data_IF_667228276011
#
_entry.id   IF_667228276011
#
_cell.length_a   1.000
_cell.length_b   1.000
_cell.length_c   1.000
_cell.angle_alpha   90.00
_cell.angle_beta   90.00
_cell.angle_gamma   90.00
#
_symmetry.space_group_name_H-M   'P 1'
#
loop_
_entity.id
_entity.type
_entity.pdbx_description
1 polymer ?
#
# COMPACT_ATOMS: atom_id res chain seq x y z
N UNK A 1 34.91 -28.33 12.50
CA UNK A 1 34.83 -27.67 14.03
C UNK A 1 35.82 -26.71 13.77
N UNK A 2 35.49 -25.40 13.77
CA UNK A 2 36.76 -24.35 13.76
C UNK A 2 35.68 -23.31 14.48
N UNK A 3 35.88 -23.30 15.76
CA UNK A 3 35.24 -21.84 16.49
C UNK A 3 35.80 -20.78 15.97
N UNK A 4 35.66 -19.45 15.75
CA UNK A 4 36.22 -18.27 15.50
C UNK A 4 35.86 -17.61 16.74
N UNK A 5 36.28 -17.17 18.09
CA UNK A 5 36.22 -16.54 19.19
C UNK A 5 36.20 -14.59 18.50
N UNK A 6 34.83 -14.81 18.42
CA UNK A 6 34.74 -13.40 18.38
C UNK A 6 35.19 -12.71 19.96
N UNK A 7 36.00 -11.69 19.98
CA UNK A 7 36.02 -10.74 21.19
C UNK A 7 35.37 -9.99 21.06
N UNK A 8 34.58 -10.12 22.02
CA UNK A 8 33.80 -9.17 22.69
C UNK A 8 34.52 -7.61 23.52
N UNK A 9 34.63 -6.83 22.65
CA UNK A 9 35.20 -5.10 23.02
C UNK A 9 34.08 -4.80 23.87
N UNK A 10 34.34 -4.96 25.35
CA UNK A 10 33.61 -4.57 26.80
C UNK A 10 34.69 -3.23 26.75
N UNK A 11 34.11 -1.96 25.94
CA UNK A 11 34.47 -0.46 27.20
C UNK A 11 33.77 -0.15 27.50
N UNK A 12 34.09 0.34 29.43
CA UNK A 12 33.17 0.95 29.70
C UNK A 12 33.47 2.68 29.01
N UNK A 13 32.26 3.30 28.87
CA UNK A 13 32.60 5.01 28.90
C UNK A 13 32.68 5.16 26.88
N UNK A 14 31.67 5.86 26.68
CA UNK A 14 31.54 7.08 25.89
C UNK A 14 32.57 6.88 24.41
N UNK A 15 31.91 6.38 23.14
CA UNK A 15 32.16 6.35 22.23
C UNK A 15 31.93 8.04 21.53
N UNK A 16 33.05 8.52 21.68
CA UNK A 16 33.04 10.02 21.31
C UNK A 16 34.05 9.99 20.00
N UNK A 17 33.15 9.68 19.06
CA UNK A 17 33.92 9.85 17.25
C UNK A 17 33.51 10.68 16.75
N UNK A 18 35.03 11.55 16.60
CA UNK A 18 35.41 12.07 15.80
C UNK A 18 34.29 12.94 15.59
N UNK A 19 34.70 14.12 16.01
CA UNK A 19 33.46 16.03 15.65
C UNK A 19 32.76 15.98 14.04
N UNK A 20 31.50 15.72 14.58
CA UNK A 20 30.74 16.99 14.17
C UNK A 20 29.09 17.00 14.68
N UNK A 21 28.92 16.27 15.56
CA UNK A 21 27.42 15.70 16.15
C UNK A 21 27.39 15.29 17.77
N UNK A 22 26.97 15.58 18.10
CA UNK A 22 26.91 15.31 19.66
C UNK A 22 25.53 13.99 20.22
N UNK A 23 25.87 13.12 19.90
CA UNK A 23 25.21 11.94 19.79
C UNK A 23 25.28 11.36 21.46
N UNK A 24 25.02 12.71 22.35
CA UNK A 24 25.09 12.39 23.39
C UNK A 24 23.72 12.17 23.84
N UNK A 25 23.52 10.83 24.88
CA UNK A 25 22.16 10.63 25.34
C UNK A 25 21.21 11.31 26.30
N UNK A 26 21.42 12.87 26.16
CA UNK A 26 21.25 13.68 27.16
C UNK A 26 19.27 13.89 27.01
N UNK A 27 18.55 13.55 27.88
CA UNK A 27 17.21 13.71 27.70
C UNK A 27 16.21 14.77 28.01
N UNK A 28 17.61 15.94 28.23
CA UNK A 28 17.00 17.23 28.10
C UNK A 28 16.64 18.35 26.82
N UNK A 29 16.71 17.79 25.90
CA UNK A 29 15.88 18.20 24.36
C UNK A 29 14.90 17.43 23.97
N UNK A 30 14.23 16.35 24.48
CA UNK A 30 13.04 15.97 24.91
C UNK A 30 12.17 16.79 25.07
N UNK A 31 10.83 17.18 24.60
CA UNK A 31 9.71 18.06 24.61
C UNK A 31 8.87 17.25 25.00
N UNK A 32 8.70 17.15 26.69
CA UNK A 32 7.92 16.38 27.48
C UNK A 32 6.70 16.92 27.86
N UNK A 33 5.04 16.91 27.60
CA UNK A 33 4.25 17.41 27.47
C UNK A 33 3.63 16.67 28.59
N UNK A 34 2.99 16.59 29.50
CA UNK A 34 1.99 16.18 30.41
C UNK A 34 0.53 15.95 30.12
N UNK A 35 0.36 15.53 29.26
CA UNK A 35 -1.41 15.82 28.30
C UNK A 35 -1.67 14.27 28.39
N UNK A 36 -3.29 14.30 28.98
CA UNK A 36 -3.91 12.91 29.00
C UNK A 36 -4.02 11.94 27.45
N UNK A 37 -3.93 12.83 26.46
CA UNK A 37 -3.47 11.92 24.95
C UNK A 37 -1.87 11.28 24.98
N UNK A 38 -0.91 12.01 25.41
CA UNK A 38 0.61 11.47 26.21
C UNK A 38 0.08 9.88 27.10
N UNK A 39 -0.31 10.44 28.16
CA UNK A 39 -0.64 9.11 28.98
C UNK A 39 -1.70 8.12 28.61
N UNK A 40 -2.57 8.16 27.70
CA UNK A 40 -3.30 7.02 26.48
C UNK A 40 -2.04 6.26 25.75
N UNK A 41 -1.17 7.65 25.48
CA UNK A 41 -0.17 6.66 24.04
C UNK A 41 0.73 6.07 25.23
N UNK A 42 1.14 5.99 26.41
CA UNK A 42 2.20 5.41 27.17
C UNK A 42 1.22 3.96 28.03
N UNK A 43 -0.44 3.98 28.23
CA UNK A 43 -0.83 3.12 28.25
C UNK A 43 -0.75 1.89 27.59
N UNK A 44 -1.41 2.22 26.15
CA UNK A 44 -1.55 1.51 25.23
C UNK A 44 -0.58 0.87 24.10
N UNK A 45 0.74 1.92 24.27
CA UNK A 45 1.81 1.32 23.84
C UNK A 45 2.88 0.86 24.78
N UNK A 46 2.59 0.00 25.74
CA UNK A 46 3.44 -0.14 26.76
C UNK A 46 5.03 -0.43 26.10
N UNK A 47 5.90 0.40 26.20
CA UNK A 47 6.85 0.71 25.84
C UNK A 47 7.79 -0.29 25.14
N UNK A 48 7.90 0.05 23.88
CA UNK A 48 8.49 -0.91 22.66
C UNK A 48 9.48 -1.46 23.50
N UNK A 49 9.65 -2.42 24.05
CA UNK A 49 10.88 -3.95 24.42
C UNK A 49 11.72 -4.39 23.55
N UNK A 50 11.12 -3.44 22.19
CA UNK A 50 12.06 -3.85 20.85
C UNK A 50 13.60 -2.99 20.60
N UNK A 51 14.42 -3.81 20.14
CA UNK A 51 16.15 -3.14 20.00
C UNK A 51 15.61 -2.45 18.92
N UNK A 52 16.11 -1.03 18.90
CA UNK A 52 16.04 0.24 17.89
C UNK A 52 16.14 -0.55 16.25
N UNK A 53 17.21 -1.94 15.91
CA UNK A 53 17.07 -2.64 15.04
C UNK A 53 15.72 -3.15 14.30
N UNK A 54 15.65 -3.85 15.55
CA UNK A 54 13.94 -4.23 15.20
C UNK A 54 12.80 -3.46 14.38
N UNK A 55 13.26 -1.98 15.28
CA UNK A 55 12.24 -0.95 15.01
C UNK A 55 12.02 -0.78 13.37
N UNK A 56 13.46 -0.19 12.91
CA UNK A 56 13.60 -0.23 11.57
C UNK A 56 13.56 -1.36 10.69
N UNK A 57 13.61 -2.79 11.30
CA UNK A 57 13.52 -3.87 10.27
C UNK A 57 12.02 -4.22 9.97
N UNK A 58 10.96 -3.51 11.13
CA UNK A 58 9.39 -3.35 11.01
C UNK A 58 9.29 -2.18 10.30
N UNK A 59 9.59 -1.46 10.11
CA UNK A 59 9.75 0.34 9.04
C UNK A 59 9.69 -0.51 7.84
N UNK A 60 10.31 -1.51 7.23
CA UNK A 60 10.42 -1.83 5.94
C UNK A 60 10.15 -3.17 5.58
N UNK A 61 9.67 -4.06 6.69
CA UNK A 61 8.77 -5.22 6.23
C UNK A 61 7.31 -4.78 5.92
N UNK A 62 7.02 -5.54 4.66
CA UNK A 62 5.94 -5.77 4.19
C UNK A 62 4.91 -6.41 5.11
N UNK A 63 3.94 -5.76 5.32
CA UNK A 63 2.72 -6.94 6.28
C UNK A 63 2.08 -7.82 5.41
N UNK A 64 1.79 -8.56 5.65
CA UNK A 64 1.12 -10.21 5.08
C UNK A 64 0.23 -9.41 4.43
N UNK A 65 -0.45 -8.44 4.39
CA UNK A 65 -1.59 -8.02 2.94
C UNK A 65 -0.62 -6.98 2.04
N UNK A 66 0.59 -7.10 1.68
CA UNK A 66 1.45 -5.74 0.97
C UNK A 66 1.42 -4.74 1.67
N UNK A 67 1.17 -4.48 2.93
CA UNK A 67 1.16 -2.86 2.99
C UNK A 67 2.64 -2.40 3.71
N UNK A 68 2.51 -1.23 3.40
CA UNK A 68 3.73 -0.42 3.81
C UNK A 68 3.88 0.31 5.27
N UNK A 69 4.26 0.25 5.80
CA UNK A 69 4.76 1.15 7.33
C UNK A 69 4.37 2.40 7.37
N UNK A 70 3.78 3.51 8.31
CA UNK A 70 3.40 4.47 8.30
C UNK A 70 4.17 5.55 7.81
N UNK A 71 5.44 5.37 8.23
CA UNK A 71 6.72 5.71 7.76
C UNK A 71 7.37 5.84 6.80
N UNK A 72 7.24 4.97 6.33
CA UNK A 72 7.59 4.55 4.71
C UNK A 72 6.38 5.53 3.65
N UNK A 73 5.33 5.06 4.21
CA UNK A 73 4.27 5.65 3.34
C UNK A 73 4.21 7.88 3.67
N UNK A 74 4.91 7.65 4.49
CA UNK A 74 4.85 9.56 5.34
C UNK A 74 6.25 10.16 3.98
N UNK A 75 7.19 8.89 3.78
CA UNK A 75 8.59 9.43 3.03
C UNK A 75 7.73 9.51 1.58
N UNK A 76 6.97 8.82 1.13
CA UNK A 76 6.56 8.69 0.11
C UNK A 76 5.48 10.15 -0.36
N UNK A 77 4.70 10.25 0.61
CA UNK A 77 3.93 11.55 0.41
C UNK A 77 4.95 12.86 0.00
N UNK A 78 5.64 12.90 1.40
CA UNK A 78 6.81 14.14 1.21
C UNK A 78 7.85 14.31 0.11
N UNK A 79 8.09 13.03 -0.45
CA UNK A 79 8.49 12.52 -1.44
C UNK A 79 7.67 13.84 -2.59
N UNK A 80 6.80 12.73 -3.45
CA UNK A 80 5.60 13.62 -3.67
C UNK A 80 5.17 14.82 -3.65
N UNK A 81 5.05 15.75 -2.56
CA UNK A 81 4.93 16.49 -2.19
C UNK A 81 6.01 17.91 -2.24
N UNK A 82 7.35 17.54 -2.07
CA UNK A 82 8.33 17.59 -2.80
C UNK A 82 8.61 17.78 -4.61
N UNK A 83 8.25 16.90 -4.91
CA UNK A 83 8.31 16.96 -6.82
C UNK A 83 7.01 18.30 -7.00
N UNK A 84 6.30 17.92 -6.40
CA UNK A 84 4.65 19.19 -6.89
C UNK A 84 5.55 20.91 -6.81
N UNK A 85 5.86 20.82 -5.21
CA UNK A 85 6.31 22.67 -5.32
C UNK A 85 7.44 22.43 -5.89
N UNK A 86 8.60 21.93 -6.36
CA UNK A 86 9.68 22.07 -7.24
C UNK A 86 9.30 21.86 -8.60
N UNK A 87 8.32 21.22 -8.90
CA UNK A 87 7.52 21.41 -10.28
C UNK A 87 6.73 22.94 -10.93
N UNK A 88 6.16 23.26 -9.68
CA UNK A 88 5.46 24.07 -9.91
C UNK A 88 6.71 25.47 -9.46
N UNK A 89 7.74 25.62 -8.62
CA UNK A 89 8.69 26.32 -8.97
C UNK A 89 9.57 26.66 -10.08
N UNK A 90 9.69 25.19 -10.66
CA UNK A 90 10.36 25.51 -11.91
C UNK A 90 9.90 25.69 -12.79
N UNK A 91 8.55 25.20 -13.03
CA UNK A 91 7.53 25.61 -14.03
C UNK A 91 7.13 27.13 -14.16
N UNK A 92 6.89 27.92 -12.94
CA UNK A 92 6.93 28.93 -13.15
C UNK A 92 8.01 30.13 -13.75
N UNK A 93 9.18 30.05 -13.07
CA UNK A 93 10.94 30.89 -13.14
C UNK A 93 10.98 30.37 -14.87
N UNK A 94 11.23 29.57 -15.06
CA UNK A 94 11.13 28.59 -16.37
C UNK A 94 10.32 29.63 -17.51
N UNK A 95 9.25 29.32 -17.47
CA UNK A 95 7.97 29.93 -18.25
C UNK A 95 8.23 31.39 -18.30
N UNK A 96 8.23 32.35 -17.26
CA UNK A 96 8.40 33.45 -17.14
C UNK A 96 9.58 34.47 -18.05
N UNK A 97 11.20 33.34 -17.88
CA UNK A 97 11.92 33.46 -18.68
C UNK A 97 12.46 33.27 -20.25
N UNK A 98 11.25 31.97 -20.40
CA UNK A 98 10.85 31.90 -21.91
C UNK A 98 10.00 32.82 -22.40
N UNK A 99 9.12 33.18 -21.70
CA UNK A 99 8.52 34.32 -22.26
C UNK A 99 9.26 35.82 -22.39
N UNK A 100 10.50 36.10 -21.99
CA UNK A 100 11.19 37.37 -21.88
C UNK A 100 12.10 37.14 -22.90
N UNK A 101 12.53 35.72 -23.09
CA UNK A 101 13.41 35.35 -24.11
C UNK A 101 12.67 35.48 -25.97
N UNK A 102 11.38 35.22 -25.49
CA UNK A 102 10.37 35.18 -27.15
C UNK A 102 10.43 36.68 -27.29
N UNK A 103 9.85 37.62 -26.42
CA UNK A 103 9.66 38.82 -26.42
C UNK A 103 10.84 39.41 -27.17
N UNK A 104 12.29 39.49 -26.83
CA UNK A 104 13.59 39.67 -27.13
C UNK A 104 13.60 39.79 -28.46
N UNK A 105 13.69 38.49 -28.71
CA UNK A 105 14.03 37.90 -29.61
C UNK A 105 13.19 38.10 -31.07
N UNK A 106 11.70 38.42 -30.75
CA UNK A 106 11.00 38.70 -32.03
C UNK A 106 10.35 40.09 -32.03
N UNK A 107 11.19 40.68 -31.33
CA UNK A 107 10.97 42.37 -31.42
C UNK A 107 11.69 43.12 -32.84
N UNK A 108 12.09 42.33 -33.92
CA UNK A 108 12.36 42.26 -35.01
C UNK A 108 11.61 41.76 -35.96
N UNK A 109 10.72 40.76 -35.53
CA UNK A 109 10.22 39.69 -36.45
C UNK A 109 8.77 40.51 -37.13
N UNK A 110 8.25 40.87 -37.95
CA UNK A 110 6.63 41.12 -38.19
C UNK A 110 6.38 39.45 -38.63
N UNK A 111 5.12 39.47 -37.39
CA UNK A 111 4.28 38.46 -37.76
C UNK A 111 2.87 38.92 -38.97
N UNK A 112 2.91 37.77 -39.43
CA UNK A 112 1.70 37.38 -40.57
C UNK A 112 0.24 38.31 -40.20
N UNK A 113 0.38 37.41 -38.96
CA UNK A 113 -1.21 37.75 -38.05
C UNK A 113 -0.93 37.69 -36.35
N UNK A 114 -1.82 38.10 -35.93
CA UNK A 114 -1.82 38.34 -34.22
C UNK A 114 -2.13 37.09 -33.69
N UNK A 115 -2.93 36.16 -34.18
CA UNK A 115 -3.17 34.58 -33.48
C UNK A 115 -1.93 34.17 -34.02
N UNK A 116 -1.24 33.75 -35.16
CA UNK A 116 -0.02 32.87 -34.94
C UNK A 116 1.40 33.27 -33.84
N UNK A 117 1.18 35.00 -34.10
CA UNK A 117 2.27 35.25 -32.64
C UNK A 117 1.55 34.63 -31.40
N UNK A 118 0.76 34.61 -30.92
CA UNK A 118 -0.08 34.11 -29.48
C UNK A 118 0.13 32.91 -29.54
N UNK A 119 -0.16 32.01 -30.71
CA UNK A 119 -0.12 30.47 -30.48
C UNK A 119 1.48 30.13 -30.30
N UNK A 120 2.11 30.71 -31.59
CA UNK A 120 3.80 30.42 -30.96
C UNK A 120 4.10 30.90 -29.50
N UNK A 121 3.76 32.06 -28.90
CA UNK A 121 4.37 32.35 -27.77
C UNK A 121 3.70 30.99 -26.55
N UNK A 122 2.63 30.49 -26.77
CA UNK A 122 1.83 29.62 -26.29
C UNK A 122 2.44 28.33 -26.25
N UNK A 123 2.68 27.56 -27.88
CA UNK A 123 3.06 26.63 -27.41
C UNK A 123 5.47 27.05 -26.70
N UNK A 124 5.79 28.12 -26.95
CA UNK A 124 7.24 28.27 -26.57
C UNK A 124 7.19 28.17 -24.91
N UNK A 125 6.11 29.09 -24.42
CA UNK A 125 5.99 29.04 -23.16
C UNK A 125 5.65 27.91 -22.12
N UNK A 126 4.60 27.40 -23.04
CA UNK A 126 4.07 25.39 -22.06
C UNK A 126 5.45 24.31 -22.50
N UNK A 127 6.43 24.81 -23.41
CA UNK A 127 6.95 23.95 -23.95
C UNK A 127 8.72 23.94 -22.71
N UNK A 128 8.57 25.39 -22.00
CA UNK A 128 9.36 25.40 -21.10
C UNK A 128 9.32 25.66 -19.94
N UNK A 129 8.01 25.78 -19.38
CA UNK A 129 7.18 25.08 -18.43
C UNK A 129 7.01 23.35 -18.37
N UNK A 130 6.73 23.30 -19.02
CA UNK A 130 6.61 21.82 -18.85
C UNK A 130 8.84 20.78 -18.36
N UNK A 131 9.58 21.53 -19.30
CA UNK A 131 11.02 21.43 -19.48
C UNK A 131 11.40 22.03 -17.77
N UNK A 132 11.19 23.24 -17.43
CA UNK A 132 11.45 23.63 -16.25
C UNK A 132 10.70 23.02 -14.80
N UNK A 133 9.71 22.35 -15.35
CA UNK A 133 9.05 21.59 -13.86
C UNK A 133 9.71 20.44 -13.92
N UNK A 134 9.69 19.48 -15.16
CA UNK A 134 10.59 17.86 -14.50
C UNK A 134 12.01 18.76 -14.18
N UNK A 135 12.84 18.83 -14.27
CA UNK A 135 13.86 19.58 -14.02
C UNK A 135 14.32 20.08 -12.79
N UNK A 136 13.16 20.82 -12.17
CA UNK A 136 13.53 21.41 -10.82
C UNK A 136 12.60 19.92 -9.89
N UNK A 137 11.62 19.43 -10.71
CA UNK A 137 11.25 18.26 -9.74
C UNK A 137 11.39 17.46 -9.12
N UNK A 138 12.41 16.76 -10.13
CA UNK A 138 12.66 15.62 -9.64
C UNK A 138 13.76 16.12 -8.69
N UNK A 139 14.94 16.92 -9.05
CA UNK A 139 16.09 17.12 -7.94
C UNK A 139 15.22 17.69 -6.50
N UNK A 140 14.19 18.27 -6.45
CA UNK A 140 13.60 18.57 -5.38
C UNK A 140 12.63 17.31 -4.64
N UNK A 141 12.47 16.34 -5.17
CA UNK A 141 12.15 15.25 -4.57
C UNK A 141 13.37 14.11 -4.61
N UNK A 142 14.30 14.19 -5.17
CA UNK A 142 15.34 13.54 -4.88
C UNK A 142 15.78 13.83 -3.15
N UNK A 143 16.35 15.36 -3.01
CA UNK A 143 16.36 16.00 -1.75
C UNK A 143 15.28 15.82 -0.58
N UNK A 144 14.12 16.05 -0.96
CA UNK A 144 13.18 15.94 0.10
C UNK A 144 12.84 14.67 0.34
N UNK A 145 12.78 13.46 -0.43
CA UNK A 145 12.73 11.84 -0.21
C UNK A 145 14.00 11.36 0.53
N UNK A 146 15.34 11.96 0.35
CA UNK A 146 16.23 11.51 1.14
C UNK A 146 16.60 12.34 2.63
N UNK A 147 15.93 13.09 2.71
CA UNK A 147 16.16 14.06 3.83
C UNK A 147 15.01 13.74 4.95
N UNK A 148 13.81 13.19 4.43
CA UNK A 148 12.61 12.58 5.03
C UNK A 148 12.93 11.82 5.58
N UNK A 149 13.39 10.32 4.28
CA UNK A 149 13.90 9.40 4.47
C UNK A 149 15.22 9.30 5.65
N UNK A 150 16.36 10.18 5.73
CA UNK A 150 17.13 10.22 6.50
C UNK A 150 16.66 10.46 8.61
N UNK A 151 15.51 11.05 8.03
CA UNK A 151 14.81 12.08 9.60
C UNK A 151 14.28 10.69 9.84
N UNK A 152 13.35 10.05 9.26
CA UNK A 152 12.74 8.97 9.77
C UNK A 152 13.33 7.71 9.70
N UNK A 153 14.04 7.28 9.46
CA UNK A 153 15.71 6.36 10.29
C UNK A 153 15.89 6.49 11.36
N UNK A 154 16.37 7.62 11.22
CA UNK A 154 16.84 8.20 12.75
C UNK A 154 16.05 8.70 13.58
N UNK A 155 15.05 8.39 13.88
CA UNK A 155 13.64 8.78 14.51
C UNK A 155 13.20 7.81 14.86
N UNK A 156 13.18 6.74 14.15
CA UNK A 156 12.50 5.10 14.30
C UNK A 156 13.76 4.56 15.18
N UNK A 157 15.27 4.67 14.58
CA UNK A 157 15.81 3.79 15.09
C UNK A 157 16.12 4.38 16.90
N UNK A 158 16.07 5.78 17.12
CA UNK A 158 16.10 6.71 18.54
C UNK A 158 14.67 6.00 19.31
N UNK A 159 13.69 5.92 18.67
CA UNK A 159 12.71 5.64 19.18
C UNK A 159 11.91 6.94 19.91
N UNK A 160 12.60 8.10 19.38
CA UNK A 160 12.57 9.78 20.54
C UNK A 160 12.84 10.90 19.26
N UNK A 161 11.83 12.02 19.65
CA UNK A 161 12.20 12.94 18.62
C UNK A 161 12.67 14.36 18.90
N UNK A 162 13.90 14.71 18.63
CA UNK A 162 15.52 15.60 18.83
C UNK A 162 15.76 16.83 17.90
N UNK A 163 15.70 17.51 17.76
CA UNK A 163 16.34 18.61 17.70
C UNK A 163 17.37 18.25 16.20
N UNK A 164 18.68 17.11 17.25
CA UNK A 164 19.35 16.49 16.78
C UNK A 164 19.20 15.32 15.40
N UNK A 165 18.01 15.16 15.55
CA UNK A 165 17.69 14.14 14.05
C UNK A 165 17.38 14.79 12.75
N UNK A 166 16.94 16.84 12.97
CA UNK A 166 16.41 17.52 12.05
C UNK A 166 18.10 17.78 11.62
N UNK A 167 19.23 18.39 12.14
CA UNK A 167 20.61 18.65 12.58
C UNK A 167 20.86 17.40 11.57
N UNK A 168 21.32 15.86 11.89
CA UNK A 168 21.67 14.84 11.20
C UNK A 168 21.17 14.25 9.72
N UNK A 169 19.82 14.90 9.83
CA UNK A 169 19.05 14.58 8.57
C UNK A 169 19.93 15.98 7.31
N UNK A 170 19.73 16.94 8.11
CA UNK A 170 20.06 17.88 7.35
C UNK A 170 21.55 17.74 6.61
N UNK A 171 22.00 17.81 7.84
CA UNK A 171 23.44 17.64 7.19
C UNK A 171 23.95 17.17 6.21
N UNK A 172 23.83 15.38 6.44
CA UNK A 172 23.76 14.09 6.16
C UNK A 172 23.42 14.15 4.43
N UNK A 173 22.06 14.68 4.51
CA UNK A 173 21.42 15.18 2.90
C UNK A 173 21.83 16.18 1.91
N UNK A 174 22.71 17.29 3.29
CA UNK A 174 22.79 18.60 2.54
C UNK A 174 24.46 17.81 1.88
N UNK A 175 24.98 16.67 2.39
CA UNK A 175 26.86 16.80 2.08
C UNK A 175 26.24 15.83 0.86
N UNK A 176 25.28 14.44 0.71
CA UNK A 176 24.80 13.63 -0.10
C UNK A 176 24.61 14.47 -1.96
N UNK A 177 23.74 15.43 -1.42
CA UNK A 177 23.25 15.78 -2.69
C UNK A 177 24.43 16.38 -3.26
N UNK A 178 25.88 16.88 -2.35
CA UNK A 178 26.92 17.73 -3.12
C UNK A 178 28.07 16.72 -3.27
N UNK A 179 27.90 15.51 -3.16
CA UNK A 179 28.96 14.50 -3.66
C UNK A 179 29.55 14.73 -4.58
N UNK A 180 29.02 14.92 -5.49
CA UNK A 180 29.44 14.77 -6.95
C UNK A 180 30.70 16.13 -7.28
N UNK A 181 30.51 16.73 -6.03
CA UNK A 181 31.11 18.26 -6.19
C UNK A 181 32.33 18.15 -5.28
N UNK A 182 32.93 17.01 -4.82
CA UNK A 182 34.11 16.89 -4.40
C UNK A 182 33.89 17.04 -2.75
N UNK A 183 34.98 16.95 -2.05
CA UNK A 183 34.83 16.61 -0.96
C UNK A 183 34.81 18.57 -0.22
N UNK A 184 35.23 19.53 -0.75
CA UNK A 184 34.73 21.12 -0.64
C UNK A 184 33.61 20.89 -0.69
N UNK A 185 33.05 20.37 -2.02
CA UNK A 185 31.16 20.79 -1.96
C UNK A 185 30.91 20.03 -0.90
N UNK A 186 31.03 19.12 -0.47
CA UNK A 186 30.06 18.09 0.35
C UNK A 186 30.19 18.58 1.60
N UNK A 187 31.09 19.82 1.82
CA UNK A 187 31.40 20.46 3.74
C UNK A 187 30.53 21.46 3.42
N UNK A 188 30.64 22.35 1.97
CA UNK A 188 30.11 23.40 2.09
C UNK A 188 28.15 23.16 2.23
N UNK A 189 27.90 21.75 1.25
CA UNK A 189 26.37 21.34 1.51
C UNK A 189 25.98 21.07 3.14
N UNK A 190 26.82 20.35 3.23
CA UNK A 190 26.94 19.43 4.61
C UNK A 190 26.14 21.18 5.93
N UNK A 191 27.23 21.98 5.41
CA UNK A 191 27.02 23.39 6.61
C UNK A 191 25.34 24.01 6.60
N UNK A 192 25.63 23.85 5.18
CA UNK A 192 24.09 24.74 4.62
C UNK A 192 23.00 23.56 5.04
N UNK A 193 23.07 22.43 4.98
CA UNK A 193 22.15 21.30 5.41
C UNK A 193 22.04 21.29 6.74
N UNK A 194 22.83 21.73 7.61
CA UNK A 194 22.28 21.50 9.18
C UNK A 194 22.08 23.14 9.54
N UNK A 195 22.80 23.95 8.37
CA UNK A 195 21.59 25.29 9.14
C UNK A 195 20.08 25.17 8.79
N UNK A 196 19.95 24.67 7.55
CA UNK A 196 18.42 24.24 7.27
C UNK A 196 17.56 23.21 7.81
N UNK A 197 18.21 21.83 8.09
CA UNK A 197 18.10 20.90 8.73
C UNK A 197 17.53 21.78 10.16
N UNK A 198 18.27 22.77 11.19
CA UNK A 198 18.27 23.39 12.13
C UNK A 198 17.01 24.70 12.76
N UNK A 199 16.86 25.39 11.44
CA UNK A 199 15.78 26.36 10.93
C UNK A 199 14.38 25.11 10.72
N UNK A 200 14.29 24.12 10.50
CA UNK A 200 13.64 23.65 10.28
C UNK A 200 12.83 22.63 11.34
N UNK A 201 13.97 22.29 12.27
CA UNK A 201 13.84 21.06 13.13
C UNK A 201 12.97 22.25 14.60
N UNK A 202 13.90 23.46 14.64
CA UNK A 202 13.32 24.62 15.19
C UNK A 202 12.00 25.28 14.96
N UNK A 203 11.57 25.83 14.11
CA UNK A 203 10.42 25.27 13.29
C UNK A 203 9.49 24.31 13.91
N UNK A 204 9.89 23.08 13.34
CA UNK A 204 8.68 21.95 13.79
C UNK A 204 8.71 22.14 15.64
N UNK A 205 9.80 21.88 16.29
CA UNK A 205 9.57 22.14 17.31
C UNK A 205 9.06 23.27 18.10
N UNK A 206 8.98 24.34 17.18
CA UNK A 206 7.90 25.55 17.46
C UNK A 206 6.22 25.23 17.53
N UNK A 207 6.06 24.75 16.33
CA UNK A 207 4.97 23.96 16.27
C UNK A 207 4.59 23.50 17.17
N UNK A 208 5.20 22.16 17.79
CA UNK A 208 4.99 21.30 19.00
C UNK A 208 4.80 21.79 19.98
N UNK A 209 5.68 22.69 20.22
CA UNK A 209 5.32 23.51 21.93
C UNK A 209 4.00 24.75 21.54
N UNK A 210 3.22 25.25 20.51
CA UNK A 210 2.18 25.93 20.06
C UNK A 210 0.99 24.78 20.56
N UNK A 211 1.08 23.58 20.17
CA UNK A 211 0.01 23.12 19.72
C UNK A 211 0.06 21.92 20.95
N UNK A 212 0.68 21.81 21.51
CA UNK A 212 0.98 21.26 22.79
C UNK A 212 1.06 19.15 22.76
N UNK A 213 0.89 19.08 21.19
CA UNK A 213 1.41 17.84 20.82
C UNK A 213 2.85 17.55 21.10
N UNK A 214 3.23 15.86 20.85
CA UNK A 214 4.42 15.47 20.83
C UNK A 214 4.71 14.95 19.63
N UNK A 215 5.78 14.35 19.12
CA UNK A 215 5.91 13.47 17.61
C UNK A 215 5.46 12.31 18.09
N UNK A 216 6.04 12.08 18.88
CA UNK A 216 5.77 10.05 19.17
C UNK A 216 4.00 9.93 19.37
N UNK A 217 3.60 11.27 19.52
CA UNK A 217 1.71 10.86 20.01
C UNK A 217 1.27 11.37 18.93
N UNK A 218 1.61 12.05 17.93
CA UNK A 218 1.14 12.08 16.34
C UNK A 218 1.52 11.32 15.40
N UNK A 219 2.39 10.34 15.47
CA UNK A 219 2.87 9.13 14.78
C UNK A 219 2.01 7.92 15.64
N UNK A 220 1.97 8.02 16.77
CA UNK A 220 0.95 6.69 17.59
C UNK A 220 -0.95 6.95 16.69
N UNK A 221 -1.28 8.76 16.87
CA UNK A 221 -2.72 8.54 16.56
C UNK A 221 -2.61 8.77 14.39
N UNK A 222 -1.31 8.87 13.87
CA UNK A 222 -1.22 8.72 12.77
C UNK A 222 -1.50 7.37 12.66
N UNK A 223 -0.99 6.42 12.80
CA UNK A 223 -1.18 4.77 12.98
C UNK A 223 -2.15 4.43 13.81
N UNK A 224 -3.08 4.93 14.49
CA UNK A 224 -4.56 4.74 14.99
C UNK A 224 -5.38 5.21 14.08
N UNK A 225 -5.43 6.62 13.44
CA UNK A 225 -6.16 6.57 12.58
C UNK A 225 -6.54 5.73 11.31
N UNK A 226 -5.38 5.61 10.78
CA UNK A 226 -4.72 4.86 9.61
C UNK A 226 -5.66 3.51 10.10
N UNK A 227 -5.00 3.14 11.07
CA UNK A 227 -5.77 1.53 11.71
C UNK A 227 -7.23 1.36 11.52
N UNK A 228 -7.88 2.43 12.34
CA UNK A 228 -9.30 3.03 12.54
C UNK A 228 -10.00 3.03 11.01
N UNK A 229 -9.28 3.66 10.11
CA UNK A 229 -10.24 4.31 9.57
C UNK A 229 -10.22 2.42 8.24
N UNK A 230 -8.80 1.35 8.11
CA UNK A 230 -9.14 0.45 7.67
C UNK A 230 -10.19 -0.26 8.27
N UNK A 231 -10.04 -0.60 9.77
CA UNK A 231 -11.33 -1.32 10.30
C UNK A 231 -12.91 -1.02 9.99
N UNK A 232 -12.82 0.32 9.87
CA UNK A 232 -14.45 0.82 9.36
C UNK A 232 -14.29 0.49 7.96
N UNK A 233 -13.52 0.35 7.00
CA UNK A 233 -13.71 0.10 5.50
C UNK A 233 -13.24 -1.39 5.44
N UNK A 234 -12.80 -2.53 6.27
CA UNK A 234 -13.02 -3.89 6.22
C UNK A 234 -14.67 -4.02 7.10
N UNK A 235 -15.61 -3.20 8.28
CA UNK A 235 -16.22 -3.73 8.57
C UNK A 235 -17.22 -3.38 7.47
N UNK A 236 -16.73 -2.48 6.63
CA UNK A 236 -18.26 -2.04 5.63
C UNK A 236 -18.15 -2.46 4.69
N UNK A 237 -16.96 -3.55 3.94
CA UNK A 237 -16.99 -4.51 3.71
C UNK A 237 -17.16 -5.94 3.94
N UNK A 238 -17.47 -6.22 4.89
CA UNK A 238 -17.95 -7.48 5.84
C UNK A 238 -19.46 -7.52 6.12
N UNK A 239 -19.98 -6.15 6.20
CA UNK A 239 -21.60 -5.81 6.35
C UNK A 239 -21.90 -5.73 4.62
N UNK A 240 -21.30 -5.48 3.39
CA UNK A 240 -21.40 -5.59 2.29
C UNK A 240 -21.61 -7.27 1.84
N UNK A 241 -21.10 -7.87 1.75
CA UNK A 241 -20.81 -9.06 1.83
C UNK A 241 -21.63 -9.84 2.77
N UNK A 242 -21.83 -9.74 3.78
CA UNK A 242 -22.80 -10.19 4.48
C UNK A 242 -24.51 -9.57 4.05
N UNK A 243 -24.65 -8.24 3.72
CA UNK A 243 -25.87 -7.71 2.71
C UNK A 243 -26.39 -8.61 1.21
N UNK A 244 -25.11 -9.24 0.83
CA UNK A 244 -25.36 -9.56 -0.45
C UNK A 244 -25.36 -11.49 -0.98
N UNK A 245 -24.55 -11.45 0.49
CA UNK A 245 -25.04 -13.16 0.96
C UNK A 245 -26.27 -13.44 1.36
N UNK A 246 -26.79 -12.48 2.33
CA UNK A 246 -28.29 -13.04 2.71
C UNK A 246 -29.38 -12.88 1.34
N UNK A 247 -29.18 -11.88 0.28
CA UNK A 247 -30.17 -12.22 -0.83
C UNK A 247 -29.82 -12.85 -1.81
N UNK A 248 -28.54 -13.70 -1.91
CA UNK A 248 -28.59 -14.59 -2.61
C UNK A 248 -28.61 -15.72 -1.92
N UNK A 249 -28.24 -16.14 -0.44
CA UNK A 249 -28.61 -17.34 -0.02
C UNK A 249 -30.48 -17.26 0.36
N UNK A 250 -31.15 -16.51 0.34
CA UNK A 250 -32.59 -16.24 0.51
C UNK A 250 -32.73 -16.47 -0.55
N UNK A 251 -32.55 -16.22 -2.14
CA UNK A 251 -32.96 -16.53 -3.01
C UNK A 251 -32.40 -17.63 -3.64
N UNK A 252 -31.72 -18.39 -2.89
CA UNK A 252 -30.90 -19.96 -3.61
C UNK A 252 -32.15 -20.83 -2.29
N UNK A 253 -32.09 -20.29 -1.09
CA UNK A 253 -32.79 -20.79 -0.19
C UNK A 253 -34.71 -20.76 -0.24
N UNK A 254 -34.71 -19.94 -1.04
CA UNK A 254 -36.25 -19.95 -1.57
C UNK A 254 -36.58 -20.98 -2.84
N UNK A 255 -35.72 -20.40 -3.93
CA UNK A 255 -35.74 -21.36 -5.62
C UNK A 255 -35.77 -23.19 -5.02
N UNK A 256 -34.61 -23.60 -3.54
CA UNK A 256 -34.01 -25.06 -3.69
C UNK A 256 -34.36 -25.30 -2.27
N UNK A 257 -35.15 -24.80 -1.42
CA UNK A 257 -35.88 -24.95 -0.39
C UNK A 257 -34.42 -25.19 0.86
N UNK A 258 -34.63 -25.37 2.10
CA UNK A 258 -33.95 -25.61 2.69
C UNK A 258 -33.51 -26.89 3.34
N UNK A 259 -33.96 -27.49 2.28
CA UNK A 259 -33.62 -29.08 2.03
C UNK A 259 -32.17 -29.34 1.77
N UNK A 260 -30.88 -29.79 3.21
CA UNK A 260 -29.56 -30.12 2.32
C UNK A 260 -29.95 -31.60 1.37
N UNK A 261 -30.37 -31.49 0.54
CA UNK A 261 -30.36 -32.79 -0.51
C UNK A 261 -28.69 -33.01 -0.99
N UNK A 262 -28.97 -34.42 0.31
CA UNK A 262 -27.34 -34.91 -0.13
C UNK A 262 -27.53 -35.70 -1.50
N UNK A 263 -26.47 -35.31 -2.52
CA UNK A 263 -26.36 -36.28 -3.38
C UNK A 263 -26.82 -37.53 -3.34
N UNK A 264 -26.53 -38.51 -2.10
CA UNK A 264 -26.86 -39.91 -1.85
C UNK A 264 -28.18 -40.15 -2.21
N UNK A 265 -29.07 -39.10 -2.01
CA UNK A 265 -30.24 -39.39 -1.89
C UNK A 265 -31.46 -39.07 -2.84
N UNK A 266 -30.37 -38.30 -3.62
CA UNK A 266 -30.96 -37.99 -5.29
C UNK A 266 -30.55 -39.09 -6.02
N UNK A 267 -29.40 -39.70 -5.68
CA UNK A 267 -29.24 -40.99 -6.73
C UNK A 267 -29.96 -41.99 -5.94
N UNK A 268 -30.14 -42.00 -4.86
CA UNK A 268 -31.11 -42.93 -4.13
C UNK A 268 -32.71 -43.16 -5.09
N UNK A 269 -32.73 -41.98 -5.42
CA UNK A 269 -34.20 -41.66 -5.34
C UNK A 269 -34.59 -42.15 -7.17
N UNK A 270 -33.23 -41.30 -7.75
CA UNK A 270 -33.33 -42.22 -9.30
C UNK A 270 -33.36 -43.28 -9.49
N UNK A 271 -32.23 -44.20 -8.60
CA UNK A 271 -32.46 -45.65 -8.35
C UNK A 271 -33.68 -46.15 -8.57
N UNK A 272 -34.48 -45.53 -7.34
CA UNK A 272 -35.93 -46.26 -7.33
C UNK A 272 -36.57 -46.32 -8.68
N UNK A 273 -36.05 -45.18 -9.25
CA UNK A 273 -36.80 -44.22 -10.77
C UNK A 273 -36.68 -45.56 -11.76
N UNK A 274 -35.39 -45.68 -11.78
CA UNK A 274 -34.88 -46.65 -12.50
C UNK A 274 -35.38 -48.18 -12.87
N UNK A 275 -35.26 -48.32 -11.18
CA UNK A 275 -35.38 -50.21 -11.39
C UNK A 275 -37.40 -50.13 -11.44
N UNK A 276 -37.91 -49.34 -11.08
CA UNK A 276 -39.68 -48.83 -10.86
C UNK A 276 -40.12 -49.00 -12.98
N UNK A 277 -38.88 -48.18 -13.86
CA UNK A 277 -39.26 -48.65 -15.04
C UNK A 277 -38.93 -49.68 -15.78
N UNK A 278 -37.60 -50.21 -15.15
CA UNK A 278 -36.81 -51.46 -15.05
C UNK A 278 -38.14 -52.85 -15.06
N UNK A 279 -38.54 -52.44 -14.06
CA UNK A 279 -39.84 -53.58 -13.56
C UNK A 279 -40.76 -53.58 -14.96
N UNK A 280 -41.38 -51.85 -15.02
CA UNK A 280 -42.71 -51.93 -15.95
C UNK A 280 -42.48 -52.72 -17.12
N UNK A 281 -40.90 -52.35 -17.77
CA UNK A 281 -40.54 -53.29 -18.95
C UNK A 281 -40.10 -54.80 -18.96
N UNK A 282 -40.20 -55.16 -17.85
CA UNK A 282 -40.22 -56.68 -17.37
C UNK A 282 -41.73 -57.31 -17.59
N UNK A 283 -42.34 -56.59 -17.16
CA UNK A 283 -43.71 -57.18 -16.96
C UNK A 283 -44.17 -56.63 -18.49
N UNK A 284 -43.88 -55.89 -19.01
CA UNK A 284 -44.45 -55.96 -20.79
C UNK A 284 -43.83 -56.99 -21.10
N UNK A 285 -42.29 -57.60 -20.81
CA UNK A 285 -41.59 -58.62 -21.80
C UNK A 285 -43.00 -59.85 -21.32
N UNK A 286 -42.92 -60.44 -20.33
CA UNK A 286 -43.49 -61.19 -20.16
C UNK A 286 -44.91 -61.06 -20.16
N UNK A 287 -45.56 -60.13 -20.35
CA UNK A 287 -47.16 -60.46 -20.79
C UNK A 287 -46.64 -60.72 -22.26
N UNK A 288 -45.94 -60.21 -22.99
CA UNK A 288 -45.79 -60.42 -24.50
C UNK A 288 -44.94 -62.00 -24.56
N UNK A 289 -44.56 -62.70 -23.53
CA UNK A 289 -44.22 -63.92 -23.86
C UNK A 289 -45.56 -65.06 -23.09
N UNK A 290 -46.49 -64.66 -22.70
CA UNK A 290 -47.35 -65.40 -22.25
C UNK A 290 -48.79 -65.04 -23.40
N UNK A 291 -48.30 -64.17 -24.26
CA UNK A 291 -49.61 -64.04 -25.22
C UNK A 291 -48.98 -64.20 -26.55
N UNK A 292 -47.76 -64.59 -26.47
CA UNK A 292 -46.93 -65.66 -27.29
C UNK A 292 -46.89 -66.76 -27.13
N UNK A 293 -46.92 -67.58 -25.87
CA UNK A 293 -47.17 -69.02 -25.61
C UNK A 293 -48.42 -69.32 -25.88
N UNK A 294 -49.54 -68.24 -25.48
CA UNK A 294 -51.22 -68.42 -25.58
C UNK A 294 -51.12 -68.67 -27.10
N UNK A 295 -50.24 -68.00 -28.23
CA UNK A 295 -50.49 -67.54 -29.44
C UNK A 295 -49.84 -69.19 -30.15
N UNK A 296 -48.91 -69.83 -29.62
CA UNK A 296 -48.21 -70.76 -30.07
C UNK A 296 -49.44 -71.97 -29.15
N UNK A 297 -49.27 -72.00 -28.30
CA UNK A 297 -50.21 -73.28 -28.10
C UNK A 297 -51.98 -73.38 -29.10
N UNK A 298 -52.32 -72.02 -29.06
CA UNK A 298 -53.50 -72.09 -30.20
C UNK A 298 -53.01 -72.48 -31.72
N UNK A 299 -51.74 -72.10 -32.18
CA UNK A 299 -51.43 -72.79 -33.03
C UNK A 299 -50.82 -74.42 -33.65
N UNK A 300 -50.58 -74.77 -32.15
CA UNK A 300 -50.40 -76.41 -32.04
C UNK A 300 -51.38 -76.95 -32.07
N UNK A 301 -52.28 -76.60 -31.30
CA UNK A 301 -54.24 -76.56 -31.14
C UNK A 301 -54.67 -76.89 -32.89
N UNK A 302 -54.12 -75.67 -33.19
CA UNK A 302 -54.38 -75.94 -34.82
C UNK A 302 -53.94 -76.59 -35.72
N UNK A 303 -52.42 -76.49 -35.58
CA UNK A 303 -52.10 -77.87 -36.54
C UNK A 303 -52.16 -79.44 -36.27
N UNK A 304 -52.85 -79.84 -34.54
CA UNK A 304 -53.41 -81.25 -33.78
C UNK A 304 -54.45 -81.60 -35.00
N UNK A 305 -55.19 -80.25 -34.80
CA UNK A 305 -56.27 -80.20 -35.86
C UNK A 305 -56.22 -80.59 -37.15
N UNK A 306 -55.37 -79.96 -37.91
CA UNK A 306 -54.97 -80.85 -39.20
C UNK A 306 -54.49 -81.66 -39.40
N UNK A 307 -53.33 -82.25 -38.58
CA UNK A 307 -52.99 -83.15 -38.78
C UNK A 307 -53.94 -84.47 -38.58
N UNK A 308 -55.44 -84.54 -38.09
CA UNK A 308 -55.96 -85.36 -37.83
C UNK A 308 -57.51 -85.33 -38.90
N UNK A 309 -56.50 -84.73 -40.00
CA UNK A 309 -57.44 -85.01 -40.97
C UNK A 309 -56.75 -85.20 -42.44
N UNK A 310 -56.20 -86.41 -42.58
CA UNK A 310 -55.16 -86.75 -44.14
C UNK A 310 -55.25 -88.28 -43.44
#
# INVERSE_FOLDING_TARGET
MLRRAVYRFCVPGGFVSAGLLPFTLNDHDQVKIDTKTVQSMYEEAPGDKQTGVERLQMMFTIDEFGRVSSELNSIYQAGFLGFLFGACYGGFVNSRVAYMNFLERNQATAFQSSFEAKKKLQDQVTLNFAKGAFRWGWRLALFTTSYVGIQTVVSVYRGKSSLYEYLAAGGVTGAMYKFSMGLRGMASGGLVGLALGGLAGGLSLGIMRATGTTMEEVRFWQYKWHTNREQAIRDSMKKQTDAEEEPMLTHHHNKFGTANLDLDAIEAEKRKIQLAVERETLMKKLEQEEQAEAAAAEAAAAASATAAKK
#
